data_IF_161830846242
#
_entry.id   IF_161830846242
#
_cell.length_a   1.000
_cell.length_b   1.000
_cell.length_c   1.000
_cell.angle_alpha   90.00
_cell.angle_beta   90.00
_cell.angle_gamma   90.00
#
_symmetry.space_group_name_H-M   'P 1'
#
loop_
_entity.id
_entity.type
_entity.pdbx_description
1 polymer ?
#
# COMPACT_ATOMS: atom_id res chain seq x y z
N UNK A 1 -7.56 -10.96 17.16
CA UNK A 1 -7.98 -12.34 16.29
C UNK A 1 -7.36 -11.86 14.27
N UNK A 2 -7.86 -10.29 13.83
CA UNK A 2 -7.39 -9.94 12.37
C UNK A 2 -5.61 -9.88 12.29
N UNK A 3 -4.92 -9.75 13.26
CA UNK A 3 -3.45 -10.06 13.29
C UNK A 3 -3.20 -11.60 12.38
N UNK A 4 -3.95 -12.39 13.14
CA UNK A 4 -3.22 -13.91 13.13
C UNK A 4 -3.86 -13.91 11.72
N UNK A 5 -5.21 -14.13 11.12
CA UNK A 5 -5.52 -14.13 10.30
C UNK A 5 -5.29 -13.62 9.09
N UNK A 6 -4.37 -12.60 9.14
CA UNK A 6 -3.71 -11.89 8.47
C UNK A 6 -2.11 -12.49 8.29
N UNK A 7 -1.41 -13.16 8.96
CA UNK A 7 -0.48 -14.04 8.91
C UNK A 7 -0.71 -15.62 8.17
N UNK A 8 -2.00 -16.09 8.79
CA UNK A 8 -2.58 -17.30 8.04
C UNK A 8 -2.04 -16.65 6.62
N UNK A 9 -3.17 -15.74 6.09
CA UNK A 9 -3.95 -15.58 4.72
C UNK A 9 -2.26 -15.13 4.12
N UNK A 10 -1.03 -14.18 4.72
CA UNK A 10 0.26 -14.25 3.63
C UNK A 10 1.03 -15.53 3.93
N UNK A 11 0.94 -16.29 4.96
CA UNK A 11 1.23 -17.73 4.72
C UNK A 11 0.52 -18.48 3.27
N UNK A 12 -0.84 -18.77 3.49
CA UNK A 12 -1.54 -19.32 2.34
C UNK A 12 -1.15 -18.84 1.06
N UNK A 13 -1.00 -17.49 0.73
CA UNK A 13 -0.80 -16.69 -0.52
C UNK A 13 0.87 -16.71 -0.94
N UNK A 14 1.86 -16.91 -0.08
CA UNK A 14 3.29 -17.32 0.09
C UNK A 14 3.33 -18.91 -0.68
N UNK A 15 2.47 -19.56 -0.29
CA UNK A 15 2.64 -21.19 -0.65
C UNK A 15 1.84 -21.14 -2.22
N UNK A 16 0.69 -20.71 -2.40
CA UNK A 16 -0.12 -20.63 -3.47
C UNK A 16 0.67 -19.98 -4.40
N UNK A 17 1.44 -18.90 -4.30
CA UNK A 17 2.09 -18.04 -5.24
C UNK A 17 3.75 -19.19 -5.66
N UNK A 18 4.14 -20.51 -4.28
CA UNK A 18 5.12 -20.89 -4.74
C UNK A 18 4.91 -22.15 -5.56
N UNK A 19 3.87 -22.96 -5.40
CA UNK A 19 2.72 -23.91 -5.98
C UNK A 19 2.30 -23.39 -7.59
N UNK A 20 2.26 -22.03 -8.08
CA UNK A 20 1.75 -21.77 -9.20
C UNK A 20 3.38 -21.61 -9.76
N UNK A 21 4.18 -21.52 -9.76
CA UNK A 21 5.54 -21.43 -9.87
C UNK A 21 6.11 -23.00 -10.93
N UNK A 22 5.78 -24.11 -10.00
CA UNK A 22 5.98 -25.75 -10.75
C UNK A 22 4.91 -25.78 -11.77
N UNK A 23 4.03 -24.82 -12.39
CA UNK A 23 3.23 -25.45 -13.34
C UNK A 23 3.49 -23.75 -14.19
N UNK A 24 4.60 -23.92 -15.31
CA UNK A 24 4.91 -23.34 -16.36
C UNK A 24 3.78 -22.26 -17.07
N UNK A 25 3.69 -21.29 -16.29
CA UNK A 25 3.30 -20.02 -16.92
C UNK A 25 4.33 -18.98 -16.93
N UNK A 26 4.32 -17.88 -17.74
CA UNK A 26 5.42 -17.07 -18.15
C UNK A 26 6.06 -16.23 -17.57
N UNK A 27 6.95 -16.39 -17.84
CA UNK A 27 8.47 -16.19 -16.90
C UNK A 27 8.07 -14.33 -16.15
N UNK A 28 7.28 -13.64 -16.78
CA UNK A 28 7.03 -12.49 -16.65
C UNK A 28 6.04 -11.87 -15.58
N UNK A 29 4.82 -12.87 -15.70
CA UNK A 29 3.89 -13.54 -14.65
C UNK A 29 4.02 -13.60 -13.37
N UNK A 30 5.42 -14.44 -13.51
CA UNK A 30 5.74 -14.83 -12.17
C UNK A 30 6.51 -13.96 -11.58
N UNK A 31 7.28 -13.00 -11.92
CA UNK A 31 8.07 -11.82 -10.95
C UNK A 31 7.02 -10.89 -10.26
N UNK A 32 6.16 -10.91 -11.04
CA UNK A 32 4.73 -10.00 -10.74
C UNK A 32 4.52 -10.32 -9.29
N UNK A 33 4.01 -11.65 -9.05
CA UNK A 33 3.30 -12.45 -8.33
C UNK A 33 4.30 -12.49 -7.19
N UNK A 34 5.40 -12.92 -7.20
CA UNK A 34 6.01 -12.77 -6.12
C UNK A 34 6.68 -11.41 -5.44
N UNK A 35 7.22 -10.83 -6.58
CA UNK A 35 6.77 -8.94 -6.00
C UNK A 35 5.73 -8.34 -5.15
N UNK A 36 4.37 -8.98 -5.47
CA UNK A 36 3.31 -8.23 -4.73
C UNK A 36 3.48 -9.49 -3.61
N UNK A 37 3.77 -10.94 -3.15
CA UNK A 37 3.36 -11.58 -2.26
C UNK A 37 4.17 -10.67 -1.66
N UNK A 38 5.84 -10.64 -1.85
CA UNK A 38 6.87 -10.11 -0.63
C UNK A 38 6.55 -9.06 -0.34
N UNK A 39 6.20 -7.80 -0.97
CA UNK A 39 5.28 -6.67 -0.63
C UNK A 39 3.73 -6.96 0.23
N UNK A 40 3.23 -7.66 0.12
CA UNK A 40 2.16 -7.79 1.64
C UNK A 40 2.91 -8.31 2.38
N UNK A 41 3.92 -9.65 2.24
CA UNK A 41 4.35 -10.67 3.61
C UNK A 41 4.92 -9.13 4.11
N UNK A 42 5.72 -8.04 3.91
CA UNK A 42 6.41 -6.95 4.52
C UNK A 42 5.67 -6.20 5.28
N UNK A 43 4.16 -5.91 5.02
CA UNK A 43 3.59 -5.39 5.52
C UNK A 43 2.58 -5.97 6.46
N UNK A 44 2.67 -7.38 6.35
CA UNK A 44 1.67 -8.36 7.02
C UNK A 44 2.56 -7.91 8.63
N UNK A 45 4.41 -8.81 8.11
CA UNK A 45 4.89 -8.01 9.53
C UNK A 45 4.95 -7.10 9.99
N UNK A 46 4.90 -5.74 9.52
CA UNK A 46 5.11 -4.38 10.11
C UNK A 46 3.92 -4.94 10.77
N UNK A 47 2.69 -4.76 10.26
CA UNK A 47 1.29 -4.46 10.81
C UNK A 47 1.06 -5.27 12.12
N UNK A 48 1.91 -7.15 12.16
CA UNK A 48 2.21 -7.49 13.56
C UNK A 48 2.78 -7.00 14.64
N UNK A 49 3.65 -6.34 14.03
CA UNK A 49 4.98 -5.56 15.21
C UNK A 49 4.68 -4.44 15.77
N UNK A 50 3.74 -3.88 15.00
CA UNK A 50 2.88 -2.27 15.68
C UNK A 50 1.60 -2.62 15.92
N UNK A 51 0.77 -3.80 15.56
CA UNK A 51 -0.46 -3.58 16.07
C UNK A 51 -0.77 -4.58 17.43
N UNK A 52 -0.17 -6.01 17.69
CA UNK A 52 0.27 -6.17 18.93
C UNK A 52 0.22 -5.50 20.37
N UNK A 53 1.46 -4.66 20.43
CA UNK A 53 1.33 -4.09 21.30
C UNK A 53 0.40 -3.14 21.86
N UNK A 54 -0.42 -2.73 20.48
CA UNK A 54 -1.11 -1.67 21.01
C UNK A 54 -2.67 -2.40 21.52
N UNK A 55 -2.85 -3.77 20.45
CA UNK A 55 -4.14 -4.90 21.21
C UNK A 55 -4.15 -4.76 22.58
N UNK A 56 -2.48 -5.70 22.60
CA UNK A 56 -2.52 -5.82 24.40
C UNK A 56 -2.99 -4.62 25.65
N UNK A 57 -2.16 -3.80 25.33
CA UNK A 57 -2.00 -2.80 25.71
C UNK A 57 -3.20 -1.50 25.79
N UNK A 58 -4.19 -1.89 25.25
CA UNK A 58 -5.50 -1.40 25.16
C UNK A 58 -6.64 -2.28 25.96
N UNK A 59 -6.57 -3.70 25.07
CA UNK A 59 -6.90 -4.38 26.20
C UNK A 59 -6.77 -4.34 27.96
N UNK A 60 -5.03 -4.78 28.45
CA UNK A 60 -4.59 -4.31 29.60
C UNK A 60 -5.28 -2.93 30.39
N UNK A 61 -5.63 -1.74 29.85
CA UNK A 61 -5.93 -0.94 30.07
C UNK A 61 -7.74 -0.99 30.45
N UNK A 62 -8.49 -1.49 29.89
CA UNK A 62 -9.75 -1.62 30.16
C UNK A 62 -9.79 -2.59 31.39
N UNK A 63 -9.54 -3.80 31.22
CA UNK A 63 -9.15 -4.77 32.68
C UNK A 63 -8.75 -3.74 33.68
N UNK A 64 -8.11 -2.64 33.64
CA UNK A 64 -7.65 -2.26 35.22
C UNK A 64 -7.91 -0.73 35.23
N UNK A 65 -8.75 -0.86 34.96
CA UNK A 65 -10.02 0.79 34.88
C UNK A 65 -9.56 1.18 36.25
N UNK A 66 -10.13 0.63 37.72
CA UNK A 66 -10.39 0.35 38.73
C UNK A 66 -9.23 0.33 40.14
N UNK A 67 -8.10 0.10 39.40
CA UNK A 67 -6.62 0.31 39.94
C UNK A 67 -5.93 1.13 40.59
N UNK A 68 -4.85 1.47 41.29
CA UNK A 68 -4.47 2.53 41.53
C UNK A 68 -4.15 3.59 40.29
N UNK A 69 -4.13 4.93 41.13
CA UNK A 69 -4.12 6.15 39.78
C UNK A 69 -3.13 6.01 38.91
N UNK A 70 -1.74 5.86 39.56
CA UNK A 70 -0.27 5.79 39.29
C UNK A 70 -0.23 4.77 38.10
N UNK A 71 -0.61 3.67 38.07
CA UNK A 71 -0.47 2.61 37.31
C UNK A 71 -1.45 2.87 36.08
N UNK A 72 -2.61 3.62 36.96
CA UNK A 72 -3.98 4.03 35.03
C UNK A 72 -2.79 4.98 34.46
N UNK A 73 -1.89 5.87 35.08
CA UNK A 73 -1.55 6.84 34.37
C UNK A 73 -0.48 6.25 33.41
N UNK A 74 0.28 5.52 33.96
CA UNK A 74 1.77 4.16 33.31
C UNK A 74 0.54 3.81 32.00
N UNK A 75 -0.18 3.44 32.66
CA UNK A 75 -1.00 2.27 31.26
C UNK A 75 -1.39 3.11 30.07
N UNK A 76 -1.80 4.48 30.56
CA UNK A 76 -2.17 5.63 29.57
C UNK A 76 -1.73 6.01 28.91
N UNK A 77 -0.08 6.48 29.46
CA UNK A 77 1.03 6.75 28.22
C UNK A 77 1.53 5.55 27.72
N UNK A 78 1.54 4.61 28.12
CA UNK A 78 2.13 3.52 27.02
C UNK A 78 1.29 3.28 25.99
N UNK A 79 -0.51 3.25 26.45
CA UNK A 79 -1.54 3.21 25.47
C UNK A 79 -1.37 4.15 24.02
N UNK A 80 -0.88 5.84 24.72
CA UNK A 80 -0.92 6.60 24.29
C UNK A 80 0.15 6.55 22.69
N UNK A 81 1.80 6.10 23.48
CA UNK A 81 3.07 5.93 22.85
C UNK A 81 2.60 4.48 21.53
N UNK A 82 2.18 3.44 21.72
CA UNK A 82 1.47 2.73 21.28
C UNK A 82 0.65 3.03 19.66
N UNK A 83 -0.31 3.83 20.65
CA UNK A 83 -0.91 4.44 19.38
C UNK A 83 -0.69 5.41 18.49
N UNK A 84 0.52 5.83 18.99
CA UNK A 84 1.20 7.15 17.87
C UNK A 84 1.77 6.28 16.99
N UNK A 85 1.86 5.29 17.37
CA UNK A 85 3.57 4.43 16.77
C UNK A 85 2.67 3.60 15.45
N UNK A 86 1.04 3.13 15.74
CA UNK A 86 0.17 2.43 15.14
C UNK A 86 -0.35 3.08 14.00
N UNK A 87 -0.68 4.68 14.20
CA UNK A 87 -0.99 5.72 13.29
C UNK A 87 0.24 5.85 12.18
N UNK A 88 1.18 5.93 12.53
CA UNK A 88 2.97 6.53 12.06
C UNK A 88 2.88 5.28 11.02
N UNK A 89 2.34 4.17 11.56
CA UNK A 89 2.72 3.28 10.76
C UNK A 89 1.82 2.71 9.46
N UNK A 90 0.81 3.20 9.76
CA UNK A 90 -0.43 3.07 9.00
C UNK A 90 -0.12 4.28 8.03
N UNK A 91 0.56 5.57 8.34
CA UNK A 91 0.63 6.26 7.37
C UNK A 91 1.86 6.09 6.61
N UNK A 92 2.80 5.32 6.94
CA UNK A 92 4.09 4.89 6.11
C UNK A 92 3.82 3.84 5.54
N UNK A 93 3.02 2.75 5.70
CA UNK A 93 2.68 2.00 4.62
C UNK A 93 2.72 2.31 2.83
N UNK A 94 1.98 3.39 2.76
CA UNK A 94 2.16 4.13 1.43
C UNK A 94 3.66 4.68 1.24
N UNK A 95 4.55 4.64 2.22
CA UNK A 95 6.14 5.06 1.35
C UNK A 95 6.67 3.99 1.60
N UNK A 96 6.51 2.99 2.85
CA UNK A 96 6.88 1.72 2.19
C UNK A 96 6.58 0.88 0.79
N UNK A 97 5.82 1.06 0.74
CA UNK A 97 5.16 0.46 -0.72
C UNK A 97 5.79 1.40 -1.74
N UNK A 98 6.03 2.63 -1.88
CA UNK A 98 7.13 3.18 -2.68
C UNK A 98 8.21 2.98 -2.58
N UNK A 99 8.95 2.75 -1.67
CA UNK A 99 10.44 2.35 -1.46
C UNK A 99 10.62 0.74 -1.93
N UNK A 100 9.69 -0.22 -1.24
CA UNK A 100 10.19 -1.26 -1.15
C UNK A 100 10.21 -1.57 -3.09
N UNK A 101 8.69 -1.52 -3.22
CA UNK A 101 8.39 -1.75 -4.64
C UNK A 101 8.55 -1.22 -5.95
N UNK A 102 9.89 -2.02 -6.25
CA UNK A 102 10.96 -1.75 -7.81
C UNK A 102 10.22 -1.25 -8.80
N UNK A 103 9.14 -1.73 -9.06
CA UNK A 103 7.86 -2.09 -10.32
C UNK A 103 7.10 -0.99 -10.45
N UNK A 104 6.57 -0.58 -8.82
CA UNK A 104 5.45 0.60 -8.48
C UNK A 104 6.09 1.98 -9.19
N UNK A 105 7.58 1.83 -8.44
CA UNK A 105 8.48 3.07 -8.75
C UNK A 105 8.66 3.42 -10.78
N UNK A 106 8.72 2.18 -11.08
CA UNK A 106 8.76 2.11 -12.97
C UNK A 106 7.69 2.66 -13.59
N UNK A 107 6.42 1.78 -12.83
CA UNK A 107 5.01 1.79 -13.59
C UNK A 107 4.46 3.22 -13.36
N UNK A 108 4.85 3.67 -11.90
CA UNK A 108 4.93 5.29 -11.79
C UNK A 108 5.26 5.95 -12.80
N UNK A 109 6.32 5.82 -13.21
CA UNK A 109 7.81 6.63 -14.45
C UNK A 109 7.13 6.85 -15.21
N UNK A 110 6.42 5.04 -15.96
CA UNK A 110 6.03 5.61 -17.61
C UNK A 110 4.40 6.02 -17.33
N UNK A 111 3.48 6.08 -16.01
CA UNK A 111 2.25 6.61 -16.73
C UNK A 111 2.79 8.24 -15.73
N UNK A 112 3.44 8.82 -15.39
CA UNK A 112 3.78 10.14 -15.23
C UNK A 112 4.47 10.82 -16.51
N UNK A 113 5.49 9.70 -17.20
CA UNK A 113 6.12 10.22 -18.54
C UNK A 113 4.73 10.43 -20.02
N UNK A 114 3.67 9.39 -20.05
CA UNK A 114 2.54 9.41 -20.54
C UNK A 114 1.23 10.21 -20.25
N UNK A 115 1.29 10.66 -18.92
CA UNK A 115 0.44 12.07 -18.57
C UNK A 115 0.86 13.20 -18.83
N UNK A 116 2.38 13.57 -19.02
CA UNK A 116 3.33 14.65 -19.28
C UNK A 116 3.54 14.64 -20.78
N UNK A 117 3.47 13.81 -21.48
CA UNK A 117 3.52 13.82 -22.85
C UNK A 117 2.24 13.76 -23.91
N UNK A 118 1.17 13.41 -23.24
CA UNK A 118 0.01 13.61 -23.62
C UNK A 118 -0.78 14.89 -23.40
N UNK A 119 -0.47 15.56 -22.36
CA UNK A 119 -0.60 16.94 -21.91
C UNK A 119 0.41 17.89 -22.65
N UNK A 120 1.41 17.73 -23.22
CA UNK A 120 2.25 18.22 -23.37
C UNK A 120 1.69 18.47 -25.20
N UNK A 121 1.13 16.87 -25.77
CA UNK A 121 0.69 17.16 -27.18
C UNK A 121 -0.71 17.83 -27.17
N UNK A 122 -1.69 17.94 -26.21
CA UNK A 122 -2.43 18.05 -25.94
C UNK A 122 -2.38 20.07 -26.13
N UNK A 123 -1.59 20.37 -25.37
CA UNK A 123 -1.15 22.17 -25.52
C UNK A 123 -0.26 22.20 -27.02
N UNK A 124 0.06 21.65 -27.82
CA UNK A 124 0.70 21.67 -29.06
C UNK A 124 -0.28 21.74 -30.17
N UNK A 125 -1.54 21.24 -30.08
CA UNK A 125 -2.58 20.82 -30.62
C UNK A 125 -3.59 22.22 -29.99
N UNK A 126 -3.04 23.53 -30.79
CA UNK A 126 -3.92 24.84 -30.58
C UNK A 126 -4.83 24.51 -31.27
N UNK A 127 -6.26 25.62 -31.15
CA UNK A 127 -7.70 25.40 -31.24
C UNK A 127 -7.47 26.26 -32.72
N UNK A 128 -6.62 26.10 -33.40
CA UNK A 128 -6.33 26.45 -34.60
C UNK A 128 -6.63 24.86 -35.96
N UNK A 129 -5.98 24.23 -35.32
CA UNK A 129 -6.34 22.39 -35.79
C UNK A 129 -7.87 22.28 -35.99
N UNK A 130 -8.67 22.98 -34.78
CA UNK A 130 -10.14 22.43 -34.59
C UNK A 130 -10.87 23.67 -35.66
N UNK A 131 -10.28 24.86 -36.23
CA UNK A 131 -11.15 25.48 -37.01
C UNK A 131 -10.74 25.17 -38.25
N UNK A 132 -9.43 24.25 -38.67
CA UNK A 132 -8.96 24.31 -39.98
C UNK A 132 -9.96 22.92 -40.44
N UNK A 133 -10.54 21.75 -39.62
CA UNK A 133 -11.57 20.74 -39.82
C UNK A 133 -12.49 21.46 -40.31
N UNK A 134 -13.00 22.15 -39.30
CA UNK A 134 -14.77 22.76 -39.30
C UNK A 134 -14.97 23.55 -40.55
N UNK A 135 -13.60 24.31 -41.37
CA UNK A 135 -13.63 25.21 -42.59
C UNK A 135 -13.57 23.89 -43.76
N UNK A 136 -12.89 23.08 -43.61
CA UNK A 136 -12.74 21.89 -44.87
C UNK A 136 -14.51 21.21 -44.91
N UNK A 137 -15.13 20.69 -43.83
CA UNK A 137 -16.47 20.36 -43.94
C UNK A 137 -17.90 20.73 -44.12
N UNK A 138 -17.83 22.75 -44.18
CA UNK A 138 -18.23 23.83 -44.93
C UNK A 138 -17.76 24.00 -45.78
N UNK A 139 -17.15 23.30 -46.54
CA UNK A 139 -16.77 23.90 -48.08
C UNK A 139 -17.72 22.94 -49.17
N UNK A 140 -18.04 22.13 -48.58
CA UNK A 140 -19.08 21.17 -50.10
C UNK A 140 -20.77 21.62 -49.96
#
# INVERSE_FOLDING_TARGET
>A
LFPLIAVIFGIMSYRNARTLTTRTHPLIRHELDKQLTVMVLVEIFVYVCTYLPYSITSGFLQLNTNRDPVVLAQLNLINAITLTINILTNGSSFYTYICVSRRFRRQAKYVLYDIYINRFRQNRIGPEQITAHFVTDNAH
#
